data_IF_141036021504
#
_entry.id   IF_141036021504
#
_cell.length_a   1.000
_cell.length_b   1.000
_cell.length_c   1.000
_cell.angle_alpha   90.00
_cell.angle_beta   90.00
_cell.angle_gamma   90.00
#
_symmetry.space_group_name_H-M   'P 1'
#
loop_
_entity.id
_entity.type
_entity.pdbx_description
1 polymer ?
#
# COMPACT_ATOMS: atom_id res chain seq x y z
N UNK A 1 5.10 -2.39 -2.48
CA UNK A 1 4.67 -0.95 -1.35
C UNK A 1 3.30 -0.78 -1.15
N UNK A 2 3.10 -0.64 0.16
CA UNK A 2 2.20 -0.76 1.14
C UNK A 2 1.44 1.09 0.84
N UNK A 3 0.67 1.54 0.94
CA UNK A 3 0.17 2.94 0.44
C UNK A 3 -1.52 2.91 1.48
N UNK A 4 -1.48 3.96 2.01
CA UNK A 4 -2.50 4.45 2.68
C UNK A 4 -3.94 5.68 2.23
N UNK A 5 -3.41 6.18 1.00
CA UNK A 5 -4.27 7.00 0.40
C UNK A 5 -4.06 8.52 1.46
N UNK A 6 -2.96 8.69 2.20
CA UNK A 6 -2.84 9.94 2.79
C UNK A 6 -1.67 10.72 1.53
N UNK A 7 -1.30 12.26 2.00
CA UNK A 7 -0.81 13.07 1.54
C UNK A 7 0.74 12.70 1.60
N UNK A 8 1.23 11.55 2.28
CA UNK A 8 2.59 11.45 2.07
C UNK A 8 2.48 9.85 0.95
N UNK A 9 1.70 9.21 0.70
CA UNK A 9 1.72 8.62 -0.56
C UNK A 9 2.76 8.85 -1.96
N UNK A 10 2.36 9.92 -2.04
CA UNK A 10 3.61 9.69 -3.48
C UNK A 10 4.62 10.06 -3.05
N UNK A 11 5.22 10.15 -2.03
CA UNK A 11 6.69 10.19 -1.37
C UNK A 11 6.90 8.65 -1.88
N UNK A 12 5.97 8.49 -0.97
CA UNK A 12 6.65 7.28 -0.71
C UNK A 12 6.29 5.79 -2.26
N UNK A 13 5.50 6.35 -2.75
CA UNK A 13 5.62 5.27 -3.65
C UNK A 13 6.73 6.07 -4.71
N UNK A 14 6.93 7.13 -4.93
CA UNK A 14 8.16 7.68 -5.80
C UNK A 14 9.66 7.19 -4.93
N UNK A 15 9.77 6.47 -3.92
CA UNK A 15 11.01 6.22 -3.43
C UNK A 15 10.92 4.70 -3.51
N UNK A 16 9.39 3.86 -3.67
CA UNK A 16 9.28 2.50 -4.03
C UNK A 16 10.16 1.97 -5.61
N UNK A 17 9.14 3.44 -6.55
CA UNK A 17 9.38 2.80 -8.00
C UNK A 17 10.95 2.79 -7.97
N UNK A 18 11.62 4.04 -7.65
CA UNK A 18 13.40 4.44 -7.61
C UNK A 18 13.94 3.02 -7.09
N UNK A 19 13.38 2.10 -5.86
CA UNK A 19 13.92 0.99 -5.55
C UNK A 19 13.70 -0.44 -6.25
N UNK A 20 12.24 -0.28 -6.99
CA UNK A 20 12.23 -0.93 -8.05
C UNK A 20 13.44 -1.10 -9.08
N UNK A 21 13.79 -0.11 -9.87
CA UNK A 21 14.52 0.14 -10.95
C UNK A 21 15.73 -0.08 -11.09
N UNK A 22 15.98 0.86 -9.48
CA UNK A 22 17.49 0.15 -9.57
C UNK A 22 17.83 -1.24 -9.20
N UNK A 23 17.33 -2.08 -8.66
CA UNK A 23 17.49 -3.48 -8.42
C UNK A 23 16.42 -4.18 -9.28
N UNK A 24 15.97 -3.54 -10.59
CA UNK A 24 14.95 -4.76 -11.39
C UNK A 24 14.04 -5.25 -11.18
N UNK A 25 13.02 -4.93 -9.84
CA UNK A 25 12.37 -5.89 -9.38
C UNK A 25 11.30 -5.37 -9.79
N UNK A 26 9.96 -6.39 -9.84
CA UNK A 26 8.73 -6.30 -9.74
C UNK A 26 8.19 -5.49 -8.62
N UNK A 27 7.45 -4.35 -9.22
CA UNK A 27 6.77 -3.34 -8.33
C UNK A 27 4.82 -4.02 -7.78
N UNK A 28 5.04 -4.80 -6.91
CA UNK A 28 3.28 -3.98 -5.89
C UNK A 28 3.04 -3.04 -5.36
N UNK A 29 1.43 -2.19 -5.77
CA UNK A 29 1.16 -1.40 -5.32
C UNK A 29 0.18 -1.73 -4.67
N UNK A 30 -0.29 -2.20 -3.31
CA UNK A 30 -0.99 -2.49 -2.50
C UNK A 30 -1.67 -1.16 -1.35
N UNK A 31 -2.55 -1.15 -1.36
CA UNK A 31 -3.64 -0.47 -0.91
C UNK A 31 -4.94 -1.08 -0.47
N UNK A 32 -5.77 -0.95 0.94
CA UNK A 32 -6.59 -1.63 1.71
C UNK A 32 -7.74 -0.58 2.38
N UNK A 33 -8.60 -0.30 1.81
CA UNK A 33 -9.94 -0.16 2.24
C UNK A 33 -10.68 -0.77 3.45
N UNK A 34 -10.53 0.26 4.25
CA UNK A 34 -10.98 -0.20 5.39
C UNK A 34 -11.66 -0.56 5.90
N UNK A 35 -12.78 -1.29 5.72
CA UNK A 35 -14.44 -1.58 5.78
C UNK A 35 -14.77 -1.99 6.79
N UNK A 36 -14.39 -1.95 8.13
CA UNK A 36 -14.96 -2.72 8.86
C UNK A 36 -15.61 -1.84 9.61
N UNK A 37 -15.89 -0.52 9.58
CA UNK A 37 -16.97 0.46 10.05
C UNK A 37 -18.24 -0.19 9.53
N UNK A 38 -18.13 -0.39 8.14
CA UNK A 38 -19.45 -0.35 7.00
C UNK A 38 -20.12 -1.67 7.48
N UNK A 39 -18.96 -2.85 7.90
CA UNK A 39 -19.15 -3.94 8.16
C UNK A 39 -20.41 -4.49 9.54
N UNK A 40 -19.40 -3.35 10.38
CA UNK A 40 -20.38 -3.48 11.44
C UNK A 40 -21.69 -3.48 11.23
N UNK A 41 -21.85 -1.85 10.87
CA UNK A 41 -23.21 -1.57 10.47
C UNK A 41 -24.20 -1.98 9.92
N UNK A 42 -23.69 -3.67 9.13
CA UNK A 42 -24.59 -4.39 8.45
C UNK A 42 -24.61 -3.82 7.22
N UNK A 43 -24.01 -3.37 6.80
CA UNK A 43 -24.05 -2.92 5.21
C UNK A 43 -22.89 -2.57 4.78
N UNK A 44 -22.74 -3.54 3.31
CA UNK A 44 -21.41 -3.32 2.40
C UNK A 44 -21.56 -2.52 1.27
N UNK A 45 -21.54 -1.57 1.58
CA UNK A 45 -22.20 -0.34 0.22
C UNK A 45 -20.70 -0.55 -0.94
N UNK A 46 -21.44 -1.35 -2.16
CA UNK A 46 -20.13 -1.60 -3.45
C UNK A 46 -20.15 -0.30 -3.96
N UNK A 47 -21.13 0.23 -4.13
CA UNK A 47 -20.68 1.77 -4.74
C UNK A 47 -20.02 2.46 -4.27
N UNK A 48 -19.73 2.49 -2.71
CA UNK A 48 -18.89 3.49 -1.78
C UNK A 48 -17.59 2.61 -2.06
N UNK A 49 -17.39 2.05 -1.97
CA UNK A 49 -16.32 0.46 -2.28
C UNK A 49 -15.31 0.87 -3.47
N UNK A 50 -16.12 0.86 -4.48
CA UNK A 50 -15.75 1.38 -5.90
C UNK A 50 -15.94 2.66 -6.08
N UNK A 51 -16.37 3.21 -5.47
CA UNK A 51 -16.10 5.04 -5.84
C UNK A 51 -14.36 5.16 -5.01
N UNK A 52 -14.00 4.74 -3.75
CA UNK A 52 -12.97 4.89 -3.28
C UNK A 52 -11.75 3.67 -4.01
N UNK A 53 -11.82 2.81 -4.32
CA UNK A 53 -10.67 1.94 -4.96
C UNK A 53 -10.57 2.99 -6.77
N UNK A 54 -11.45 3.69 -6.91
CA UNK A 54 -11.46 4.34 -8.26
C UNK A 54 -11.03 5.52 -7.77
N UNK A 55 -11.18 6.27 -6.86
CA UNK A 55 -10.54 7.31 -6.01
C UNK A 55 -8.75 7.71 -5.96
N UNK A 56 -8.42 6.31 -5.08
CA UNK A 56 -7.16 5.72 -5.02
C UNK A 56 -6.21 5.47 -6.33
N UNK A 57 -6.91 5.09 -7.43
CA UNK A 57 -6.43 4.63 -8.50
C UNK A 57 -5.86 5.64 -9.62
N UNK A 58 -6.62 6.70 -9.09
CA UNK A 58 -6.45 8.08 -9.94
C UNK A 58 -5.90 8.71 -8.89
N UNK A 59 -5.46 8.90 -8.41
CA UNK A 59 -4.32 9.06 -7.29
C UNK A 59 -3.13 9.09 -7.41
N UNK A 60 -2.87 7.88 -7.81
CA UNK A 60 -1.58 7.54 -7.98
C UNK A 60 -1.19 6.87 -9.88
N UNK A 61 -2.17 7.36 -10.62
CA UNK A 61 -2.31 7.05 -12.05
C UNK A 61 -0.78 7.65 -12.79
N UNK A 62 -0.81 8.50 -12.74
CA UNK A 62 0.56 9.22 -13.10
C UNK A 62 1.38 8.47 -12.77
N UNK A 63 2.25 8.50 -10.86
CA UNK A 63 3.43 7.60 -11.13
C UNK A 63 3.27 6.78 -11.51
N UNK A 64 2.09 5.73 -11.57
CA UNK A 64 1.66 4.02 -12.20
C UNK A 64 2.34 3.65 -13.80
N UNK A 65 1.89 5.14 -14.45
CA UNK A 65 2.46 5.54 -16.13
C UNK A 65 3.79 5.40 -16.09
N UNK A 66 4.23 6.30 -15.27
CA UNK A 66 5.63 6.57 -15.44
C UNK A 66 6.55 5.26 -14.81
N UNK A 67 6.23 4.50 -13.70
CA UNK A 67 7.05 3.39 -13.64
C UNK A 67 6.65 2.34 -14.64
N UNK A 68 5.55 2.16 -15.34
CA UNK A 68 5.46 1.26 -16.82
C UNK A 68 5.87 1.14 -17.51
N UNK A 69 6.36 2.87 -17.84
CA UNK A 69 7.35 3.27 -18.86
C UNK A 69 8.81 2.95 -18.50
N UNK A 70 9.12 2.93 -17.68
CA UNK A 70 10.79 2.45 -17.37
C UNK A 70 11.16 1.08 -17.43
N UNK A 71 11.82 0.87 -18.37
CA UNK A 71 12.56 -0.11 -18.49
C UNK A 71 13.15 -0.74 -17.79
N UNK A 72 13.49 -0.39 -16.71
CA UNK A 72 14.28 -1.51 -15.15
C UNK A 72 13.47 -1.61 -14.39
N UNK A 73 11.99 -1.90 -15.00
CA UNK A 73 10.96 -2.20 -13.89
C UNK A 73 10.46 -3.49 -14.69
N UNK A 74 10.29 -4.51 -14.47
CA UNK A 74 9.91 -5.85 -15.23
C UNK A 74 8.25 -5.62 -15.13
N UNK A 75 6.88 -5.51 -13.98
CA UNK A 75 6.04 -5.25 -14.09
C UNK A 75 5.55 -4.30 -13.10
N UNK A 76 4.53 -3.42 -13.29
CA UNK A 76 4.00 -2.78 -12.25
C UNK A 76 2.27 -3.30 -12.31
N UNK A 77 2.02 -3.84 -10.94
CA UNK A 77 0.69 -4.03 -10.62
C UNK A 77 0.36 -3.69 -9.48
N UNK A 78 -0.99 -3.26 -9.12
CA UNK A 78 -2.00 -2.33 -8.28
C UNK A 78 -3.06 -3.51 -8.00
N UNK A 79 -2.73 -3.66 -6.33
CA UNK A 79 -3.66 -4.84 -5.59
C UNK A 79 -4.52 -3.52 -4.72
N UNK A 80 -6.11 -4.12 -4.83
CA UNK A 80 -6.66 -2.82 -3.86
C UNK A 80 -7.88 -4.06 -3.32
N UNK A 81 -7.78 -3.86 -1.78
CA UNK A 81 -8.96 -4.42 -1.32
C UNK A 81 -9.62 -3.86 -0.17
N UNK A 82 -10.72 -4.57 -0.03
CA UNK A 82 -11.45 -3.87 1.19
C UNK A 82 -11.27 -5.20 2.07
N UNK A 83 -11.60 -4.33 3.38
CA UNK A 83 -11.65 -5.13 4.84
C UNK A 83 -10.75 -4.58 5.97
N UNK A 84 -10.62 -5.28 6.96
CA UNK A 84 -9.94 -5.33 7.89
C UNK A 84 -8.01 -5.13 7.77
N UNK A 85 -7.74 -3.70 7.93
CA UNK A 85 -6.39 -3.40 7.06
C UNK A 85 -5.46 -4.09 7.52
N UNK A 86 -5.39 -4.84 8.67
CA UNK A 86 -3.97 -5.60 8.94
C UNK A 86 -4.09 -7.38 8.25
N UNK A 87 -5.49 -7.71 8.50
CA UNK A 87 -5.58 -9.10 8.02
C UNK A 87 -5.36 -8.93 6.31
N UNK A 88 -6.10 -7.89 5.90
CA UNK A 88 -6.04 -8.07 4.77
C UNK A 88 -4.80 -8.00 3.77
N UNK A 89 -4.09 -6.87 4.43
CA UNK A 89 -2.84 -6.91 4.23
C UNK A 89 -1.67 -7.90 4.23
N UNK A 90 -1.99 -8.83 5.10
CA UNK A 90 -0.66 -9.86 5.44
C UNK A 90 -1.75 -11.20 5.00
N UNK A 91 -3.24 -11.22 4.53
CA UNK A 91 -3.20 -12.90 4.09
C UNK A 91 -3.85 -12.58 2.70
N UNK A 92 -3.88 -11.57 2.47
CA UNK A 92 -4.65 -11.29 0.83
C UNK A 92 -3.81 -10.57 -0.13
N UNK A 93 -2.75 -10.11 0.54
CA UNK A 93 -1.66 -9.70 -0.13
C UNK A 93 -0.24 -9.66 -0.26
N UNK A 94 0.14 -9.94 1.33
CA UNK A 94 1.44 -10.24 1.09
C UNK A 94 1.85 -12.05 1.16
N UNK A 95 0.94 -12.40 1.56
CA UNK A 95 0.80 -13.99 0.98
C UNK A 95 0.72 -14.67 0.08
N UNK A 96 0.50 -13.47 -0.81
CA UNK A 96 -0.58 -14.14 -2.44
C UNK A 96 0.76 -13.67 -3.41
N UNK A 97 1.78 -12.23 -2.70
CA UNK A 97 2.47 -12.28 -3.53
C UNK A 97 4.39 -12.56 -3.19
N UNK A 98 4.27 -12.74 -1.99
CA UNK A 98 5.33 -13.37 -1.24
C UNK A 98 6.72 -12.43 -1.80
N UNK A 99 6.53 -10.97 -1.32
CA UNK A 99 7.37 -10.26 -1.46
C UNK A 99 8.86 -10.64 -1.18
N UNK A 100 10.19 -9.88 -1.81
CA UNK A 100 11.32 -9.78 -0.80
C UNK A 100 11.87 -8.58 -0.02
N UNK A 101 10.93 -7.81 -0.50
CA UNK A 101 10.88 -5.85 -0.30
C UNK A 101 9.25 -5.76 0.27
N UNK A 102 8.97 -5.32 1.38
CA UNK A 102 7.67 -4.67 1.83
C UNK A 102 8.16 -2.88 2.24
N UNK A 103 7.63 -2.05 1.14
CA UNK A 103 7.85 -0.82 1.80
C UNK A 103 6.42 0.33 2.22
N UNK A 104 6.99 1.16 3.26
CA UNK A 104 5.65 1.34 3.78
C UNK A 104 6.13 3.35 4.47
N UNK A 105 5.08 3.80 4.50
CA UNK A 105 5.22 5.23 5.12
C UNK A 105 5.77 4.93 6.48
N UNK A 106 6.60 5.75 7.45
CA UNK A 106 6.56 5.66 8.91
C UNK A 106 5.23 6.09 9.62
N UNK A 107 4.28 6.73 8.65
CA UNK A 107 3.44 7.44 9.47
C UNK A 107 1.90 6.85 8.19
N UNK A 108 0.87 7.07 8.63
CA UNK A 108 -0.11 7.00 8.24
C UNK A 108 -1.39 8.06 8.73
N UNK A 109 -2.85 8.06 8.51
CA UNK A 109 -3.82 8.08 8.79
C UNK A 109 -4.07 9.09 10.67
N UNK A 110 -2.87 8.17 11.45
CA UNK A 110 -2.56 9.03 12.95
C UNK A 110 -2.01 10.12 13.13
N UNK A 111 -2.43 11.43 13.52
CA UNK A 111 -1.50 12.52 13.59
C UNK A 111 -0.71 12.82 14.94
N UNK A 112 -0.56 11.23 15.31
CA UNK A 112 0.26 11.37 17.04
C UNK A 112 1.90 11.72 16.16
N UNK A 113 1.57 13.01 16.88
CA UNK A 113 3.45 13.89 16.50
C UNK A 113 4.34 13.01 17.24
N UNK A 114 4.18 12.03 17.95
CA UNK A 114 5.29 11.76 18.85
C UNK A 114 5.58 10.15 18.64
N UNK A 115 4.60 9.69 17.96
CA UNK A 115 4.86 8.11 17.16
C UNK A 115 6.10 8.28 16.52
N UNK A 116 7.46 7.16 16.50
CA UNK A 116 8.28 7.17 15.61
C UNK A 116 7.48 5.75 14.76
N UNK A 117 6.84 5.31 14.56
CA UNK A 117 5.75 4.46 13.46
C UNK A 117 4.66 4.48 13.80
N UNK A 118 3.76 4.19 12.53
CA UNK A 118 2.68 4.28 12.89
C UNK A 118 2.64 2.59 13.19
N UNK A 119 0.74 2.63 13.39
CA UNK A 119 0.43 0.88 13.67
C UNK A 119 0.49 -0.28 12.34
N UNK A 120 0.52 0.31 11.41
CA UNK A 120 0.66 -0.31 10.13
C UNK A 120 1.82 -1.02 10.16
N UNK A 121 3.13 0.20 9.87
CA UNK A 121 4.74 0.37 9.83
C UNK A 121 5.12 -0.84 10.78
N UNK A 122 4.33 -0.73 12.26
CA UNK A 122 4.83 -1.79 13.36
C UNK A 122 3.93 -3.26 13.21
N UNK A 123 2.76 -3.29 12.35
CA UNK A 123 2.37 -4.57 11.79
C UNK A 123 3.38 -5.01 10.86
N UNK A 124 3.66 -4.98 9.78
CA UNK A 124 4.48 -4.89 8.71
C UNK A 124 5.89 -6.05 9.50
N UNK A 125 6.62 -4.37 10.36
CA UNK A 125 8.11 -5.24 10.56
C UNK A 125 7.66 -6.56 11.31
N UNK A 126 6.84 -6.78 12.24
CA UNK A 126 6.68 -7.80 13.47
C UNK A 126 6.09 -9.14 12.60
N UNK A 127 5.07 -8.78 11.55
CA UNK A 127 4.44 -10.27 10.70
C UNK A 127 4.56 -10.23 9.63
N UNK A 128 5.61 -9.86 8.64
CA UNK A 128 6.07 -10.13 7.57
C UNK A 128 7.65 -11.18 7.77
N UNK A 129 7.46 -12.07 6.63
CA UNK A 129 8.71 -12.97 6.10
C UNK A 129 9.60 -12.62 5.58
N UNK A 130 9.56 -10.77 5.28
CA UNK A 130 10.80 -10.41 4.30
C UNK A 130 11.26 -8.95 4.83
N UNK A 131 12.30 -8.37 3.88
CA UNK A 131 12.65 -6.98 4.83
C UNK A 131 11.65 -6.08 4.00
N UNK A 132 11.42 -5.07 5.46
CA UNK A 132 10.86 -3.92 5.64
C UNK A 132 11.77 -2.72 5.58
N UNK A 133 11.16 -1.76 4.17
CA UNK A 133 11.80 -0.57 4.36
C UNK A 133 10.90 0.50 4.89
N UNK A 134 10.88 1.15 6.00
CA UNK A 134 10.19 1.77 6.45
C UNK A 134 10.76 3.58 5.72
N UNK A 135 9.98 4.60 5.14
CA UNK A 135 10.02 5.88 4.23
C UNK A 135 9.50 7.10 5.20
N UNK A 136 10.62 7.90 5.91
CA UNK A 136 10.22 9.09 6.54
C UNK A 136 9.89 10.21 5.57
#
# INVERSE_FOLDING_TARGET
VALDGTDQQDFVLARAIKVAANNGAKLYIGHVIDSTALESAGAYPVDLINGLESAFRDSIAVAVEEAKANPDIPSVEIMVRSGRIRETLKDEMLDAVKPDLVMCGARGLSSIKYALLGSISTFLLRSSDCDILVVK
#
